data_IF_967541708340
#
_entry.id   IF_967541708340
#
_cell.length_a   1.000
_cell.length_b   1.000
_cell.length_c   1.000
_cell.angle_alpha   90.00
_cell.angle_beta   90.00
_cell.angle_gamma   90.00
#
_symmetry.space_group_name_H-M   'P 1'
#
loop_
_entity.id
_entity.type
_entity.pdbx_description
1 polymer ?
#
# COMPACT_ATOMS: atom_id res chain seq x y z
N UNK A 1 -12.75 1.21 -10.22
CA UNK A 1 -12.61 1.94 -9.03
C UNK A 1 -11.16 2.78 -8.79
N UNK A 2 -11.78 3.80 -8.23
CA UNK A 2 -10.47 4.92 -7.77
C UNK A 2 -9.74 4.66 -6.73
N UNK A 3 -8.58 5.52 -7.19
CA UNK A 3 -7.88 5.06 -6.34
C UNK A 3 -8.33 5.57 -4.76
N UNK A 4 -9.04 6.71 -4.24
CA UNK A 4 -9.82 7.24 -3.37
C UNK A 4 -10.95 5.83 -2.62
N UNK A 5 -11.21 5.19 -3.75
CA UNK A 5 -12.36 4.29 -3.15
C UNK A 5 -11.57 3.27 -2.76
N UNK A 6 -10.26 2.60 -3.09
CA UNK A 6 -9.37 1.38 -2.71
C UNK A 6 -9.29 2.26 -1.45
N UNK A 7 -8.60 3.32 -1.34
CA UNK A 7 -7.98 4.07 0.05
C UNK A 7 -8.87 4.05 1.12
N UNK A 8 -10.05 4.21 0.80
CA UNK A 8 -11.74 4.84 2.12
C UNK A 8 -11.68 3.17 2.80
N UNK A 9 -10.96 2.98 3.43
CA UNK A 9 -11.15 1.14 3.62
C UNK A 9 -10.32 1.74 5.24
N UNK A 10 -10.83 1.93 6.43
CA UNK A 10 -9.91 1.61 7.37
C UNK A 10 -9.03 0.50 7.65
N UNK A 11 -10.05 -0.43 7.00
CA UNK A 11 -9.30 -1.88 7.23
C UNK A 11 -8.07 -2.33 6.10
N UNK A 12 -8.34 -1.84 4.67
CA UNK A 12 -7.43 -1.59 3.87
C UNK A 12 -6.22 -0.70 4.30
N UNK A 13 -6.13 0.11 4.85
CA UNK A 13 -5.47 1.30 5.51
C UNK A 13 -4.73 0.27 6.10
N UNK A 14 -5.04 -0.26 7.55
CA UNK A 14 -4.40 -0.90 8.13
C UNK A 14 -3.44 -2.02 7.78
N UNK A 15 -4.18 -3.24 6.58
CA UNK A 15 -3.10 -4.10 5.44
C UNK A 15 -2.05 -3.22 4.89
N UNK A 16 -2.14 -2.34 4.13
CA UNK A 16 -0.96 -1.28 4.01
C UNK A 16 -0.01 -1.50 4.67
N UNK A 17 -0.64 -0.66 6.23
CA UNK A 17 0.64 -0.14 7.18
C UNK A 17 1.12 -0.90 7.66
N UNK A 18 0.49 -2.17 8.10
CA UNK A 18 0.99 -3.66 7.82
C UNK A 18 2.50 -3.98 7.22
N UNK A 19 1.79 -3.90 5.92
CA UNK A 19 2.86 -4.57 4.81
C UNK A 19 4.08 -3.31 4.36
N UNK A 20 4.09 -2.12 5.01
CA UNK A 20 5.00 -1.21 4.82
C UNK A 20 5.68 -1.35 5.79
N UNK A 21 5.68 -2.32 6.46
CA UNK A 21 7.15 -2.67 7.29
C UNK A 21 7.71 -3.77 6.75
N UNK A 22 7.08 -4.54 6.55
CA UNK A 22 7.49 -5.84 5.57
C UNK A 22 6.65 -6.76 5.04
N UNK A 23 6.62 -7.58 3.93
CA UNK A 23 6.22 -8.82 3.42
C UNK A 23 5.14 -9.64 4.42
N UNK A 24 4.37 -10.06 4.42
CA UNK A 24 3.55 -10.88 5.16
C UNK A 24 2.61 -11.85 4.25
N UNK A 25 2.72 -13.18 4.96
CA UNK A 25 1.46 -14.16 4.57
C UNK A 25 0.04 -13.94 5.00
N UNK A 26 -0.95 -14.36 4.58
CA UNK A 26 -2.24 -13.99 4.46
C UNK A 26 -2.21 -14.16 6.55
N UNK A 27 -2.25 -15.09 6.76
CA UNK A 27 -2.48 -15.68 8.16
C UNK A 27 -1.64 -14.35 9.55
N UNK A 28 -0.68 -14.41 9.53
CA UNK A 28 0.06 -13.30 9.82
C UNK A 28 -0.96 -11.84 9.79
N UNK A 29 -0.93 -10.93 8.39
CA UNK A 29 -1.85 -10.03 8.32
C UNK A 29 -2.93 -10.12 8.99
N UNK A 30 -3.74 -11.19 9.12
CA UNK A 30 -5.31 -11.19 9.02
C UNK A 30 -5.47 -11.17 10.70
N UNK A 31 -4.38 -11.96 11.23
CA UNK A 31 -4.03 -11.38 12.82
C UNK A 31 -3.82 -10.31 13.18
N UNK A 32 -2.86 -9.81 12.66
CA UNK A 32 -2.15 -8.52 13.19
C UNK A 32 -3.24 -7.12 13.00
N UNK A 33 -4.07 -7.62 11.69
CA UNK A 33 -5.13 -6.27 11.75
C UNK A 33 -6.41 -6.53 12.46
N UNK A 34 -6.30 -7.75 12.97
CA UNK A 34 -7.59 -7.87 13.78
C UNK A 34 -8.67 -8.46 12.87
N UNK A 35 -8.42 -9.30 11.59
CA UNK A 35 -9.87 -9.97 10.69
C UNK A 35 -9.58 -11.35 10.33
N UNK A 36 -10.63 -11.81 10.06
CA UNK A 36 -10.70 -13.08 9.80
C UNK A 36 -9.81 -13.07 8.63
N UNK A 37 -9.16 -14.59 8.22
CA UNK A 37 -8.61 -14.76 6.46
C UNK A 37 -9.65 -14.40 5.78
N UNK A 38 -10.71 -14.76 5.62
CA UNK A 38 -11.46 -14.70 4.40
C UNK A 38 -11.70 -13.08 3.86
N UNK A 39 -12.09 -12.39 4.75
CA UNK A 39 -11.54 -11.15 5.09
C UNK A 39 -10.97 -9.77 4.47
N UNK A 40 -9.85 -10.92 4.92
CA UNK A 40 -8.21 -10.53 4.25
C UNK A 40 -8.23 -10.86 2.73
N UNK A 41 -7.90 -11.78 2.70
CA UNK A 41 -7.61 -12.27 1.29
C UNK A 41 -8.82 -11.06 0.72
N UNK A 42 -10.48 -11.05 0.96
CA UNK A 42 -11.22 -9.96 -0.08
C UNK A 42 -10.41 -8.73 -0.23
N UNK A 43 -9.99 -8.14 0.81
CA UNK A 43 -9.14 -6.92 1.01
C UNK A 43 -7.70 -6.74 0.33
N UNK A 44 -7.19 -7.68 0.40
CA UNK A 44 -5.81 -8.18 -0.45
C UNK A 44 -6.35 -8.12 -2.03
N UNK A 45 -7.05 -8.95 -2.49
CA UNK A 45 -7.25 -8.86 -3.48
C UNK A 45 -8.25 -7.27 -4.57
N UNK A 46 -8.33 -6.67 -3.47
CA UNK A 46 -8.98 -5.40 -3.90
C UNK A 46 -7.89 -4.46 -4.26
N UNK A 47 -6.74 -5.03 -3.03
CA UNK A 47 -5.32 -3.78 -3.13
C UNK A 47 -4.55 -4.06 -4.13
N UNK A 48 -4.65 -5.69 -4.98
CA UNK A 48 -3.86 -6.19 -6.07
C UNK A 48 -4.71 -5.52 -7.05
N UNK A 49 -5.72 -5.39 -7.52
CA UNK A 49 -6.20 -5.33 -8.55
C UNK A 49 -6.09 -3.74 -9.04
N UNK A 50 -5.91 -3.28 -8.01
CA UNK A 50 -5.96 -1.51 -7.86
C UNK A 50 -3.94 -1.00 -7.84
N UNK A 51 -2.99 -2.31 -8.08
CA UNK A 51 -1.47 -2.22 -8.22
C UNK A 51 -1.13 -1.94 -7.17
N UNK A 52 -1.02 -1.69 -5.96
CA UNK A 52 -0.54 -1.39 -5.15
C UNK A 52 -0.03 -3.62 -3.99
N UNK A 53 -0.40 -3.75 -4.33
CA UNK A 53 0.64 -5.20 -3.43
C UNK A 53 0.36 -5.88 -4.87
N UNK A 54 1.54 -7.07 -4.49
CA UNK A 54 1.11 -8.33 -5.51
C UNK A 54 2.05 -9.09 -4.49
N UNK A 55 0.85 -10.57 -4.76
CA UNK A 55 0.94 -11.76 -4.10
C UNK A 55 2.78 -12.44 -4.56
N UNK A 56 3.53 -13.71 -4.08
CA UNK A 56 4.56 -14.13 -3.92
C UNK A 56 4.28 -15.35 -3.14
N UNK A 57 4.50 -16.87 -3.48
CA UNK A 57 4.99 -17.45 -3.11
C UNK A 57 6.33 -18.11 -2.39
N UNK A 58 6.56 -18.32 -0.90
CA UNK A 58 7.85 -18.36 -0.43
C UNK A 58 7.83 -19.76 0.56
N UNK A 59 7.89 -21.13 0.23
CA UNK A 59 7.60 -22.43 0.35
C UNK A 59 6.21 -22.35 0.39
N UNK A 60 6.06 -23.12 1.02
CA UNK A 60 3.71 -23.41 1.40
C UNK A 60 2.89 -22.33 0.99
N UNK A 61 3.76 -21.41 1.81
CA UNK A 61 2.73 -19.97 2.09
C UNK A 61 2.63 -18.58 0.95
N UNK A 62 1.59 -18.07 1.02
CA UNK A 62 1.63 -17.18 0.00
C UNK A 62 1.74 -15.73 0.49
N UNK A 63 2.70 -14.72 0.49
CA UNK A 63 3.03 -13.54 0.95
C UNK A 63 2.41 -12.47 0.18
N UNK A 64 2.36 -11.58 0.46
CA UNK A 64 1.98 -10.15 -0.15
C UNK A 64 3.06 -8.94 0.33
N UNK A 65 3.39 -8.04 -0.81
CA UNK A 65 4.25 -7.55 -0.23
C UNK A 65 3.70 -6.15 -0.95
N UNK A 66 3.63 -4.99 -0.58
CA UNK A 66 3.77 -3.17 -0.92
C UNK A 66 4.79 -3.30 -2.28
N UNK A 67 4.37 -2.81 -3.46
CA UNK A 67 5.02 -2.11 -4.59
C UNK A 67 4.62 -1.24 -4.96
N UNK A 68 4.06 -0.42 -4.37
CA UNK A 68 4.07 1.30 -4.42
C UNK A 68 4.15 2.12 -3.41
N UNK A 69 4.64 3.58 -3.51
CA UNK A 69 4.83 4.21 -2.45
C UNK A 69 3.30 4.73 -2.74
N UNK A 70 2.36 5.22 -1.84
CA UNK A 70 1.05 5.62 -1.31
C UNK A 70 1.09 7.13 -0.91
N UNK A 71 0.73 8.14 -1.17
CA UNK A 71 0.82 9.72 -0.39
C UNK A 71 -0.46 10.08 -0.56
N UNK A 72 -0.80 10.50 0.73
CA UNK A 72 -1.79 11.83 0.90
C UNK A 72 -1.09 13.02 1.47
N UNK A 73 -1.35 14.17 0.27
CA UNK A 73 -0.67 15.75 0.61
C UNK A 73 -2.00 16.59 0.79
N UNK A 74 -2.43 17.35 1.94
CA UNK A 74 -3.45 18.14 2.09
C UNK A 74 -3.05 19.12 2.14
N UNK A 75 -2.86 20.37 2.05
CA UNK A 75 -2.47 21.53 2.41
C UNK A 75 -3.48 22.64 2.54
N UNK A 76 -3.76 23.82 3.34
CA UNK A 76 -4.69 24.91 3.51
C UNK A 76 -4.15 25.67 2.68
N UNK A 77 -4.69 26.68 2.25
CA UNK A 77 -4.39 27.99 1.74
C UNK A 77 -3.55 28.69 2.48
N UNK A 78 -2.53 28.94 1.67
CA UNK A 78 -2.71 29.50 0.20
C UNK A 78 -2.43 28.42 -0.78
N UNK A 79 -1.43 27.66 -0.34
CA UNK A 79 -1.60 26.23 -1.20
C UNK A 79 -2.28 25.78 -1.83
N UNK A 80 -3.68 25.37 -0.93
CA UNK A 80 -4.81 24.76 -1.78
C UNK A 80 -4.60 23.61 -2.59
N UNK A 81 -3.68 22.49 -1.37
CA UNK A 81 -3.22 21.30 -2.86
C UNK A 81 -3.84 20.06 -1.67
N UNK A 82 -4.21 18.94 -2.57
CA UNK A 82 -5.00 17.79 -1.99
C UNK A 82 -4.54 16.95 -3.19
N UNK A 83 -4.02 16.22 -2.67
CA UNK A 83 -2.86 15.00 -4.02
C UNK A 83 -2.83 13.47 -3.15
N UNK A 84 -3.66 12.84 -3.73
CA UNK A 84 -3.41 11.53 -3.65
C UNK A 84 -2.83 10.59 -4.56
N UNK A 85 -2.15 10.15 -4.99
CA UNK A 85 -1.29 8.96 -5.47
C UNK A 85 -0.84 7.87 -5.37
N UNK A 86 -0.16 6.87 -6.04
CA UNK A 86 0.32 5.76 -6.26
C UNK A 86 1.35 5.91 -6.82
N UNK A 87 2.66 5.76 -6.64
CA UNK A 87 4.20 6.01 -7.76
C UNK A 87 4.86 4.49 -7.79
N UNK A 88 5.61 4.25 -8.59
CA UNK A 88 6.61 3.23 -8.58
C UNK A 88 7.10 3.52 -7.67
N UNK A 89 7.26 2.74 -6.69
CA UNK A 89 8.60 2.63 -5.63
C UNK A 89 10.05 2.07 -5.98
N UNK A 90 9.90 1.02 -7.35
CA UNK A 90 11.38 0.32 -7.86
C UNK A 90 12.21 2.09 -8.08
N UNK A 91 12.06 2.71 -8.27
CA UNK A 91 12.54 4.14 -9.05
C UNK A 91 13.06 4.92 -8.14
N UNK A 92 13.21 4.95 -7.36
CA UNK A 92 13.81 4.86 -6.38
C UNK A 92 14.49 5.20 -5.75
N UNK A 93 14.42 4.64 -6.57
CA UNK A 93 15.26 4.61 -6.13
C UNK A 93 15.93 5.25 -5.72
N UNK A 94 15.49 5.10 -5.84
CA UNK A 94 16.36 4.91 -5.74
C UNK A 94 16.42 6.24 -5.48
N UNK A 95 16.27 5.87 -6.13
CA UNK A 95 16.95 7.30 -5.34
C UNK A 95 17.27 7.62 -5.12
N UNK A 96 16.87 7.53 -5.24
CA UNK A 96 17.26 8.42 -4.95
C UNK A 96 17.11 9.20 -5.44
N UNK A 97 16.81 9.31 -5.20
CA UNK A 97 16.72 10.30 -5.25
C UNK A 97 16.69 11.03 -4.91
N UNK A 98 16.20 11.02 -4.92
CA UNK A 98 15.65 11.71 -5.25
C UNK A 98 15.46 12.30 -5.07
N UNK A 99 15.40 12.21 -5.03
CA UNK A 99 15.01 12.34 -4.88
C UNK A 99 14.88 13.21 -4.90
N UNK A 100 14.78 13.55 -4.99
CA UNK A 100 14.91 14.14 -5.03
C UNK A 100 14.60 14.38 -5.57
N UNK A 101 14.54 14.87 -4.70
CA UNK A 101 14.13 15.50 -4.89
C UNK A 101 14.42 15.68 -5.00
N UNK A 102 14.16 16.15 -5.11
CA UNK A 102 13.95 16.59 -5.59
C UNK A 102 14.13 16.34 -5.53
N UNK A 103 13.73 16.61 -5.33
CA UNK A 103 13.80 16.73 -5.51
C UNK A 103 13.65 16.69 -5.38
N UNK A 104 13.60 16.99 -4.97
CA UNK A 104 13.37 16.81 -5.67
C UNK A 104 13.38 16.75 -5.53
#
# INVERSE_FOLDING_TARGET
>A
MSLLDVLGSKSRLKILRALSHEPKYVTELAEEVGMDGKTAVHHLRTLEDAGLVEPYHRGNRKYYRLVRTVTLRAAPPPERTFILQATDDGDQASDDGEQAPGDS
#
